data_IF_106327079564
#
_entry.id   IF_106327079564
#
_cell.length_a   1.000
_cell.length_b   1.000
_cell.length_c   1.000
_cell.angle_alpha   90.00
_cell.angle_beta   90.00
_cell.angle_gamma   90.00
#
_symmetry.space_group_name_H-M   'P 1'
#
loop_
_entity.id
_entity.type
_entity.pdbx_description
1 polymer ?
#
# COMPACT_ATOMS: atom_id res chain seq x y z
N UNK A 1 -27.24 -2.35 -11.91
CA UNK A 1 -26.07 -1.55 -11.52
C UNK A 1 -25.05 -2.44 -10.82
N UNK A 2 -24.13 -2.98 -11.59
CA UNK A 2 -23.08 -3.86 -11.08
C UNK A 2 -21.81 -3.05 -10.98
N UNK A 3 -21.03 -3.28 -9.93
CA UNK A 3 -19.85 -2.46 -9.66
C UNK A 3 -18.80 -3.34 -9.00
N UNK A 4 -17.80 -3.75 -9.78
CA UNK A 4 -16.72 -4.60 -9.28
C UNK A 4 -15.51 -3.72 -9.05
N UNK A 5 -14.87 -3.87 -7.89
CA UNK A 5 -13.72 -3.05 -7.53
C UNK A 5 -12.61 -3.96 -7.01
N UNK A 6 -11.40 -3.80 -7.57
CA UNK A 6 -10.19 -4.39 -7.02
C UNK A 6 -9.28 -3.27 -6.53
N UNK A 7 -8.84 -3.36 -5.28
CA UNK A 7 -7.99 -2.33 -4.69
C UNK A 7 -6.81 -2.96 -3.98
N UNK A 8 -5.67 -2.25 -4.02
CA UNK A 8 -4.47 -2.64 -3.29
C UNK A 8 -3.58 -1.42 -3.15
N UNK A 9 -3.60 -0.78 -1.98
CA UNK A 9 -2.84 0.47 -1.84
C UNK A 9 -1.45 0.21 -1.27
N UNK A 10 -0.50 1.08 -1.64
CA UNK A 10 0.88 0.98 -1.17
C UNK A 10 1.28 2.31 -0.55
N UNK A 11 1.41 2.35 0.78
CA UNK A 11 1.92 3.53 1.46
C UNK A 11 3.19 3.12 2.19
N UNK A 12 4.30 3.80 1.91
CA UNK A 12 5.57 3.35 2.48
C UNK A 12 5.87 4.07 3.80
N UNK A 13 6.12 5.37 3.75
CA UNK A 13 6.59 6.13 4.90
C UNK A 13 5.50 7.10 5.32
N UNK A 14 4.83 6.82 6.43
CA UNK A 14 3.65 7.57 6.84
C UNK A 14 3.78 7.96 8.30
N UNK A 15 3.56 9.24 8.59
CA UNK A 15 3.31 9.72 9.94
C UNK A 15 2.03 10.53 9.93
N UNK A 16 1.31 10.51 11.04
CA UNK A 16 0.09 11.29 11.15
C UNK A 16 -0.16 11.62 12.61
N UNK A 17 -0.95 12.67 12.83
CA UNK A 17 -1.29 13.12 14.17
C UNK A 17 -2.73 13.62 14.16
N UNK A 18 -3.35 13.61 15.34
CA UNK A 18 -4.65 14.24 15.55
C UNK A 18 -4.64 14.87 16.94
N UNK A 19 -4.23 16.13 17.01
CA UNK A 19 -4.15 16.84 18.27
C UNK A 19 -2.77 16.77 18.90
N UNK A 31 15.61 8.25 17.83
CA UNK A 31 14.49 7.61 18.53
C UNK A 31 13.92 6.44 17.75
N UNK A 32 12.71 6.62 17.24
CA UNK A 32 12.06 5.60 16.43
C UNK A 32 12.74 5.49 15.07
N UNK A 33 13.04 4.26 14.64
CA UNK A 33 13.70 4.02 13.37
C UNK A 33 12.85 3.05 12.56
N UNK A 34 12.55 3.41 11.30
CA UNK A 34 11.71 2.60 10.43
C UNK A 34 12.39 2.42 9.08
N UNK A 35 12.88 1.20 8.81
CA UNK A 35 13.68 0.91 7.62
C UNK A 35 12.96 -0.13 6.76
N UNK A 36 12.80 0.19 5.47
CA UNK A 36 12.40 -0.77 4.45
C UNK A 36 13.56 -0.91 3.49
N UNK A 37 14.26 -2.04 3.54
CA UNK A 37 15.47 -2.24 2.75
C UNK A 37 15.16 -3.19 1.61
N UNK A 38 15.31 -2.70 0.37
CA UNK A 38 15.11 -3.43 -0.89
C UNK A 38 13.79 -4.21 -0.95
N UNK A 39 12.63 -3.56 -1.05
CA UNK A 39 11.41 -4.32 -1.31
C UNK A 39 11.28 -4.61 -2.80
N UNK A 40 10.91 -5.85 -3.11
CA UNK A 40 10.68 -6.28 -4.47
C UNK A 40 9.23 -6.69 -4.58
N UNK A 41 8.53 -6.17 -5.59
CA UNK A 41 7.09 -6.37 -5.72
C UNK A 41 6.75 -6.92 -7.10
N UNK A 42 6.33 -8.19 -7.14
CA UNK A 42 5.78 -8.80 -8.35
C UNK A 42 4.36 -9.21 -7.98
N UNK A 43 3.42 -8.29 -8.12
CA UNK A 43 2.08 -8.51 -7.59
C UNK A 43 1.08 -7.97 -8.60
N UNK A 44 0.12 -8.80 -8.98
CA UNK A 44 -0.67 -8.55 -10.18
C UNK A 44 -2.08 -8.09 -9.83
N UNK A 45 -2.61 -7.20 -10.66
CA UNK A 45 -3.96 -6.66 -10.51
C UNK A 45 -4.74 -7.05 -11.75
N UNK A 46 -5.42 -8.19 -11.69
CA UNK A 46 -6.11 -8.74 -12.86
C UNK A 46 -7.61 -8.70 -12.65
N UNK A 47 -8.34 -8.28 -13.68
CA UNK A 47 -9.79 -8.20 -13.62
C UNK A 47 -10.39 -8.79 -14.88
N UNK A 48 -10.94 -10.00 -14.75
CA UNK A 48 -11.53 -10.69 -15.89
C UNK A 48 -12.98 -11.13 -15.61
N UNK B 1 -25.77 -0.22 -16.14
CA UNK B 1 -24.65 0.62 -15.71
C UNK B 1 -23.62 -0.21 -14.96
N UNK B 2 -22.64 -0.72 -15.70
CA UNK B 2 -21.58 -1.55 -15.14
C UNK B 2 -20.35 -0.68 -15.00
N UNK B 3 -19.60 -0.87 -13.92
CA UNK B 3 -18.47 0.00 -13.62
C UNK B 3 -17.41 -0.83 -12.91
N UNK B 4 -16.36 -1.21 -13.65
CA UNK B 4 -15.27 -2.00 -13.11
C UNK B 4 -14.10 -1.07 -12.84
N UNK B 5 -13.49 -1.18 -11.66
CA UNK B 5 -12.40 -0.31 -11.26
C UNK B 5 -11.27 -1.17 -10.69
N UNK B 6 -10.05 -0.97 -11.21
CA UNK B 6 -8.83 -1.50 -10.61
C UNK B 6 -8.00 -0.34 -10.10
N UNK B 7 -7.59 -0.40 -8.83
CA UNK B 7 -6.82 0.67 -8.22
C UNK B 7 -5.63 0.10 -7.46
N UNK B 8 -4.53 0.85 -7.47
CA UNK B 8 -3.34 0.51 -6.69
C UNK B 8 -2.50 1.77 -6.52
N UNK B 9 -2.59 2.42 -5.36
CA UNK B 9 -1.89 3.70 -5.21
C UNK B 9 -0.52 3.51 -4.58
N UNK B 10 0.41 4.41 -4.93
CA UNK B 10 1.77 4.38 -4.41
C UNK B 10 2.10 5.72 -3.78
N UNK B 11 2.17 5.77 -2.45
CA UNK B 11 2.61 6.98 -1.76
C UNK B 11 3.86 6.63 -0.98
N UNK B 12 4.96 7.35 -1.23
CA UNK B 12 6.22 6.97 -0.61
C UNK B 12 6.44 7.70 0.72
N UNK B 13 6.64 9.02 0.67
CA UNK B 13 7.03 9.80 1.83
C UNK B 13 5.89 10.73 2.20
N UNK B 14 5.19 10.42 3.29
CA UNK B 14 3.96 11.12 3.65
C UNK B 14 4.03 11.53 5.11
N UNK B 15 3.75 12.80 5.38
CA UNK B 15 3.42 13.28 6.72
C UNK B 15 2.11 14.03 6.65
N UNK B 16 1.35 13.99 7.74
CA UNK B 16 0.09 14.71 7.80
C UNK B 16 -0.22 15.05 9.24
N UNK B 17 -1.06 16.06 9.43
CA UNK B 17 -1.47 16.51 10.75
C UNK B 17 -2.93 16.94 10.69
N UNK B 18 -3.59 16.91 11.85
CA UNK B 18 -4.92 17.49 12.01
C UNK B 18 -4.99 18.12 13.39
N UNK B 19 -4.64 19.40 13.46
CA UNK B 19 -4.64 20.13 14.72
C UNK B 19 -3.27 20.12 15.39
N UNK B 31 15.48 12.38 15.06
CA UNK B 31 14.36 11.70 15.72
C UNK B 31 13.87 10.50 14.93
N UNK B 32 12.67 10.63 14.37
CA UNK B 32 12.10 9.57 13.56
C UNK B 32 12.83 9.49 12.22
N UNK B 33 13.19 8.27 11.81
CA UNK B 33 13.91 8.05 10.56
C UNK B 33 13.14 7.04 9.73
N UNK B 34 12.87 7.38 8.46
CA UNK B 34 12.09 6.53 7.57
C UNK B 34 12.83 6.37 6.24
N UNK B 35 13.38 5.17 6.00
CA UNK B 35 14.23 4.90 4.84
C UNK B 35 13.59 3.83 3.97
N UNK B 36 13.47 4.14 2.67
CA UNK B 36 13.14 3.15 1.64
C UNK B 36 14.35 3.05 0.72
N UNK B 37 15.08 1.95 0.81
CA UNK B 37 16.33 1.80 0.06
C UNK B 37 16.11 0.84 -1.08
N UNK B 38 16.28 1.32 -2.32
CA UNK B 38 16.15 0.58 -3.58
C UNK B 38 14.87 -0.25 -3.68
N UNK B 39 13.69 0.34 -3.83
CA UNK B 39 12.52 -0.47 -4.13
C UNK B 39 12.45 -0.77 -5.62
N UNK B 40 12.15 -2.03 -5.92
CA UNK B 40 11.99 -2.48 -7.30
C UNK B 40 10.56 -2.95 -7.45
N UNK B 41 9.88 -2.46 -8.50
CA UNK B 41 8.45 -2.73 -8.67
C UNK B 41 8.19 -3.30 -10.05
N UNK B 42 7.82 -4.59 -10.11
CA UNK B 42 7.34 -5.23 -11.33
C UNK B 42 5.93 -5.69 -11.01
N UNK B 43 4.96 -4.82 -11.19
CA UNK B 43 3.61 -5.10 -10.71
C UNK B 43 2.63 -4.60 -11.76
N UNK B 44 1.71 -5.47 -12.16
CA UNK B 44 0.96 -5.27 -13.39
C UNK B 44 -0.47 -4.87 -13.10
N UNK B 45 -1.02 -4.00 -13.96
CA UNK B 45 -2.39 -3.52 -13.85
C UNK B 45 -3.10 -3.96 -15.12
N UNK B 46 -3.75 -5.12 -15.08
CA UNK B 46 -4.36 -5.71 -16.27
C UNK B 46 -5.87 -5.73 -16.11
N UNK B 47 -6.58 -5.35 -17.17
CA UNK B 47 -8.03 -5.33 -17.16
C UNK B 47 -8.56 -5.95 -18.44
N UNK B 48 -9.06 -7.18 -18.32
CA UNK B 48 -9.58 -7.91 -19.48
C UNK B 48 -11.02 -8.41 -19.25
N UNK C 1 -28.65 -4.34 -7.72
CA UNK C 1 -27.43 -3.60 -7.37
C UNK C 1 -26.43 -4.54 -6.70
N UNK C 2 -25.56 -5.11 -7.51
CA UNK C 2 -24.54 -6.04 -7.04
C UNK C 2 -23.22 -5.29 -6.98
N UNK C 3 -22.42 -5.56 -5.95
CA UNK C 3 -21.20 -4.80 -5.72
C UNK C 3 -20.17 -5.73 -5.10
N UNK C 4 -19.22 -6.19 -5.91
CA UNK C 4 -18.16 -7.09 -5.46
C UNK C 4 -16.90 -6.27 -5.27
N UNK C 5 -16.23 -6.45 -4.13
CA UNK C 5 -15.03 -5.69 -3.80
C UNK C 5 -13.95 -6.65 -3.32
N UNK C 6 -12.76 -6.55 -3.92
CA UNK C 6 -11.55 -7.20 -3.42
C UNK C 6 -10.58 -6.12 -2.95
N UNK C 7 -10.10 -6.24 -1.72
CA UNK C 7 -9.19 -5.25 -1.16
C UNK C 7 -8.01 -5.94 -0.49
N UNK C 8 -6.84 -5.29 -0.57
CA UNK C 8 -5.64 -5.74 0.12
C UNK C 8 -4.68 -4.56 0.24
N UNK C 9 -4.63 -3.93 1.42
CA UNK C 9 -3.81 -2.72 1.53
C UNK C 9 -2.42 -3.04 2.06
N UNK C 10 -1.45 -2.22 1.65
CA UNK C 10 -0.06 -2.38 2.07
C UNK C 10 0.43 -1.07 2.69
N UNK C 11 0.60 -1.05 4.01
CA UNK C 11 1.19 0.10 4.68
C UNK C 11 2.46 -0.37 5.37
N UNK C 12 3.60 0.25 5.05
CA UNK C 12 4.86 -0.25 5.58
C UNK C 12 5.24 0.44 6.89
N UNK C 13 5.55 1.74 6.83
CA UNK C 13 6.09 2.46 7.98
C UNK C 13 5.06 3.48 8.44
N UNK C 14 4.41 3.22 9.57
CA UNK C 14 3.29 4.02 10.02
C UNK C 14 3.49 4.40 11.48
N UNK C 15 3.34 5.69 11.77
CA UNK C 15 3.16 6.17 13.13
C UNK C 15 1.92 7.04 13.17
N UNK C 16 1.23 7.04 14.30
CA UNK C 16 0.05 7.88 14.46
C UNK C 16 -0.13 8.22 15.93
N UNK C 17 -0.86 9.30 16.19
CA UNK C 17 -1.14 9.76 17.54
C UNK C 17 -2.55 10.32 17.58
N UNK C 18 -3.13 10.34 18.78
CA UNK C 18 -4.39 11.02 19.04
C UNK C 18 -4.31 11.64 20.43
N UNK C 19 -3.83 12.88 20.49
CA UNK C 19 -3.69 13.58 21.75
C UNK C 19 -2.28 13.44 22.32
N UNK C 31 15.63 4.08 20.60
CA UNK C 31 14.51 3.50 21.33
C UNK C 31 13.86 2.35 20.57
N UNK C 32 12.64 2.60 20.09
CA UNK C 32 11.92 1.60 19.31
C UNK C 32 12.54 1.48 17.93
N UNK C 33 12.77 0.24 17.48
CA UNK C 33 13.37 -0.03 16.18
C UNK C 33 12.46 -0.95 15.40
N UNK C 34 12.13 -0.57 14.16
CA UNK C 34 11.22 -1.34 13.31
C UNK C 34 11.85 -1.54 11.94
N UNK C 35 12.27 -2.78 11.64
CA UNK C 35 13.01 -3.10 10.43
C UNK C 35 12.22 -4.09 9.59
N UNK C 36 12.04 -3.77 8.31
CA UNK C 36 11.55 -4.70 7.30
C UNK C 36 12.68 -4.89 6.29
N UNK C 37 13.31 -6.05 6.31
CA UNK C 37 14.49 -6.30 5.48
C UNK C 37 14.10 -7.23 4.35
N UNK C 38 14.23 -6.74 3.11
CA UNK C 38 13.95 -7.45 1.85
C UNK C 38 12.60 -8.16 1.84
N UNK C 39 11.46 -7.46 1.77
CA UNK C 39 10.21 -8.16 1.55
C UNK C 39 10.01 -8.43 0.07
N UNK C 40 9.58 -9.66 -0.23
CA UNK C 40 9.28 -10.07 -1.59
C UNK C 40 7.81 -10.41 -1.65
N UNK C 41 7.10 -9.85 -2.64
CA UNK C 41 5.65 -9.99 -2.72
C UNK C 41 5.24 -10.51 -4.08
N UNK C 42 4.76 -11.76 -4.12
CA UNK C 42 4.14 -12.34 -5.30
C UNK C 42 2.72 -12.68 -4.89
N UNK C 43 1.81 -11.72 -4.99
CA UNK C 43 0.48 -11.88 -4.42
C UNK C 43 -0.52 -11.29 -5.39
N UNK C 44 -1.54 -12.07 -5.75
CA UNK C 44 -2.35 -11.78 -6.92
C UNK C 44 -3.72 -11.26 -6.52
N UNK C 45 -4.24 -10.33 -7.33
CA UNK C 45 -5.55 -9.73 -7.12
C UNK C 45 -6.39 -10.08 -8.34
N UNK C 46 -7.13 -11.19 -8.26
CA UNK C 46 -7.88 -11.70 -9.41
C UNK C 46 -9.37 -11.59 -9.15
N UNK C 47 -10.11 -11.13 -10.15
CA UNK C 47 -11.55 -10.98 -10.04
C UNK C 47 -12.22 -11.54 -11.29
N UNK C 48 -12.83 -12.72 -11.14
CA UNK C 48 -13.48 -13.38 -12.26
C UNK C 48 -14.94 -13.75 -11.94
#
# INVERSE_FOLDING_TARGET
>A
KVQIINKKLDLSNVQSKCGSKDNIKHVPGGGSVQIVYKPVDLSKVTSK
>B
KVQIINKKLDLSNVQSKCGSKDNIKHVPGGGSVQIVYKPVDLSKVTSK
>C
KVQIINKKLDLSNVQSKCGSKDNIKHVPGGGSVQIVYKPVDLSKVTSK
#
